data_IF_510346034496
#
_entry.id   IF_510346034496
#
_cell.length_a   1.000
_cell.length_b   1.000
_cell.length_c   1.000
_cell.angle_alpha   90.00
_cell.angle_beta   90.00
_cell.angle_gamma   90.00
#
_symmetry.space_group_name_H-M   'P 1'
#
loop_
_entity.id
_entity.type
_entity.pdbx_description
1 polymer ?
#
# COMPACT_ATOMS: atom_id res chain seq x y z
N UNK A 1 -6.16 -7.84 15.46
CA UNK A 1 -5.64 -6.78 16.37
C UNK A 1 -3.88 -6.27 16.73
N UNK A 2 -2.96 -5.40 15.94
CA UNK A 2 -1.56 -5.64 15.83
C UNK A 2 -1.18 -5.44 17.40
N UNK A 3 -1.75 -5.04 18.22
CA UNK A 3 -1.49 -5.15 20.04
C UNK A 3 -1.30 -6.84 20.69
N UNK A 4 -2.37 -7.37 19.72
CA UNK A 4 -2.57 -8.66 19.95
C UNK A 4 -1.43 -9.84 19.71
N UNK A 5 -1.24 -9.14 18.68
CA UNK A 5 0.15 -10.04 17.94
C UNK A 5 1.49 -9.73 18.50
N UNK A 6 1.71 -8.90 19.55
CA UNK A 6 2.50 -8.22 20.06
C UNK A 6 3.46 -6.94 18.94
N UNK A 7 2.75 -6.82 17.75
CA UNK A 7 3.82 -6.12 17.31
C UNK A 7 3.73 -4.36 17.16
N UNK A 8 2.96 -3.90 18.61
CA UNK A 8 3.03 -2.84 18.64
C UNK A 8 2.56 -2.72 20.21
N UNK A 9 2.83 -1.82 21.44
CA UNK A 9 2.65 -1.65 23.06
C UNK A 9 1.34 -0.94 22.86
N UNK A 10 0.95 -0.19 21.46
CA UNK A 10 0.25 0.34 21.90
C UNK A 10 -1.03 0.15 20.69
N UNK A 11 -2.32 0.21 21.43
CA UNK A 11 -3.51 -0.10 20.60
C UNK A 11 -3.98 1.14 19.38
N UNK A 12 -3.25 2.08 19.39
CA UNK A 12 -3.66 2.98 18.14
C UNK A 12 -3.22 2.79 16.83
N UNK A 13 -3.47 3.60 16.01
CA UNK A 13 -2.65 3.69 14.53
C UNK A 13 -1.62 4.60 14.74
N UNK A 14 -0.07 4.27 14.44
CA UNK A 14 0.92 4.40 14.64
C UNK A 14 1.26 5.65 13.46
N UNK A 15 0.00 5.82 12.88
CA UNK A 15 0.14 6.90 11.99
C UNK A 15 -0.51 7.89 12.04
N UNK A 16 -1.87 8.19 12.24
CA UNK A 16 -3.01 9.13 12.57
C UNK A 16 -2.79 9.08 14.11
N UNK A 17 -2.61 8.19 15.22
CA UNK A 17 -2.61 8.36 16.16
C UNK A 17 -4.44 8.43 16.72
N UNK A 18 -5.63 8.07 15.91
CA UNK A 18 -7.12 8.85 16.26
C UNK A 18 -7.74 7.21 16.21
N UNK A 19 -7.67 6.54 15.73
CA UNK A 19 -8.08 5.05 15.59
C UNK A 19 -7.43 3.97 16.10
N UNK A 20 -8.20 3.26 16.26
CA UNK A 20 -7.02 1.65 16.90
C UNK A 20 -6.42 0.90 15.86
N UNK A 21 -5.49 0.71 15.59
CA UNK A 21 -4.74 0.11 15.12
C UNK A 21 -5.09 -1.31 14.66
N UNK A 22 -5.80 -2.00 13.73
CA UNK A 22 -6.27 -2.75 12.81
C UNK A 22 -5.07 -2.83 11.42
N UNK A 23 -4.50 -3.91 11.42
CA UNK A 23 -3.64 -3.88 10.14
C UNK A 23 -4.31 -3.55 8.79
N UNK A 24 -5.69 -3.58 8.49
CA UNK A 24 -6.12 -3.08 7.28
C UNK A 24 -6.12 -1.87 7.40
N UNK A 25 -6.33 -1.16 8.93
CA UNK A 25 -6.14 0.76 9.19
C UNK A 25 -5.06 0.80 8.52
N UNK A 26 -3.83 0.58 9.36
CA UNK A 26 -2.37 0.79 9.54
C UNK A 26 -2.11 0.97 7.93
N UNK A 27 -2.33 -0.30 7.45
CA UNK A 27 -1.76 -0.28 5.96
C UNK A 27 -2.47 -0.25 4.74
N UNK A 28 -3.51 0.35 4.85
CA UNK A 28 -4.49 1.18 3.84
C UNK A 28 -5.66 1.80 4.01
N UNK A 29 -6.69 1.99 4.95
CA UNK A 29 -7.75 2.91 5.58
C UNK A 29 -7.36 4.31 6.26
N UNK A 30 -6.18 4.25 6.59
CA UNK A 30 -5.61 5.15 7.56
C UNK A 30 -5.59 6.29 6.86
N UNK A 31 -6.19 8.10 6.89
CA UNK A 31 -6.09 8.94 6.48
C UNK A 31 -4.68 9.44 5.77
N UNK A 32 -3.87 8.96 6.10
CA UNK A 32 -2.17 9.14 6.06
C UNK A 32 -2.13 8.37 4.63
N UNK A 33 -2.34 6.67 5.36
CA UNK A 33 -1.67 5.66 3.98
C UNK A 33 -2.50 6.32 2.29
N UNK A 34 -3.95 6.38 2.85
CA UNK A 34 -5.04 6.68 1.52
C UNK A 34 -4.42 7.55 1.10
N UNK A 35 -4.00 8.65 1.19
CA UNK A 35 -3.58 9.87 0.90
C UNK A 35 -2.16 8.97 -0.15
N UNK A 36 -1.17 8.56 0.62
CA UNK A 36 -0.04 8.01 0.35
C UNK A 36 -0.58 6.83 -1.24
N UNK A 37 -1.52 6.02 -1.27
CA UNK A 37 -1.89 4.98 -1.92
C UNK A 37 -2.26 5.97 -3.31
N UNK A 38 -3.02 6.69 -2.72
CA UNK A 38 -3.74 7.46 -4.03
C UNK A 38 -2.39 8.09 -5.06
N UNK A 39 -1.80 8.80 -4.14
CA UNK A 39 -0.38 9.85 -4.84
C UNK A 39 0.69 8.86 -5.95
N UNK A 40 0.54 7.50 -4.97
CA UNK A 40 1.53 6.43 -5.45
C UNK A 40 0.72 5.89 -6.81
N UNK A 41 -0.47 5.47 -6.94
CA UNK A 41 -1.08 4.94 -7.63
C UNK A 41 -1.04 5.42 -9.21
N UNK A 42 -1.50 6.79 -8.63
CA UNK A 42 -1.62 8.10 -9.52
C UNK A 42 -0.13 8.22 -10.60
N UNK A 43 0.78 7.86 -9.78
CA UNK A 43 2.03 8.32 -10.39
C UNK A 43 2.64 6.94 -11.46
N UNK A 44 2.14 5.57 -10.67
CA UNK A 44 2.70 4.35 -11.21
C UNK A 44 1.84 4.34 -13.21
N UNK A 45 0.69 5.32 -12.51
CA UNK A 45 -0.95 5.17 -13.73
C UNK A 45 -0.02 5.90 -15.02
N UNK A 46 0.94 6.81 -14.46
CA UNK A 46 1.17 7.84 -15.39
C UNK A 46 2.72 7.87 -16.02
N UNK A 47 3.03 7.12 -14.81
CA UNK A 47 4.72 6.69 -15.54
C UNK A 47 4.56 5.60 -16.81
N UNK A 48 3.39 4.48 -16.11
CA UNK A 48 3.38 3.12 -17.13
C UNK A 48 2.62 3.34 -18.14
N UNK A 49 1.64 4.13 -18.44
CA UNK A 49 0.57 4.51 -19.20
C UNK A 49 0.08 3.35 -18.91
N UNK A 50 -0.53 3.22 -17.75
CA UNK A 50 -2.07 1.92 -16.77
C UNK A 50 -3.36 2.65 -16.39
N UNK A 51 -4.08 1.70 -16.17
CA UNK A 51 -5.37 2.36 -15.49
C UNK A 51 -5.77 1.33 -14.48
N UNK A 52 -4.79 1.12 -13.41
CA UNK A 52 -4.68 0.36 -12.33
C UNK A 52 -5.47 1.13 -10.70
N UNK A 53 -6.60 0.58 -10.49
CA UNK A 53 -7.47 1.26 -9.21
C UNK A 53 -6.69 0.75 -7.96
N UNK A 54 -6.67 1.79 -6.88
CA UNK A 54 -6.15 1.73 -5.52
C UNK A 54 -7.03 0.41 -4.77
N UNK A 55 -6.98 -0.36 -4.60
CA UNK A 55 -7.25 -1.41 -3.86
C UNK A 55 -6.14 -2.16 -2.92
N UNK A 56 -7.13 -3.04 -1.40
CA UNK A 56 -6.08 -3.29 -0.64
C UNK A 56 -5.39 -4.75 -1.57
N UNK A 57 -5.52 -5.40 -2.01
CA UNK A 57 -5.01 -6.10 -3.08
C UNK A 57 -3.83 -5.84 -3.79
N UNK A 58 -4.09 -4.44 -4.22
CA UNK A 58 -2.93 -3.81 -4.63
C UNK A 58 -1.88 -3.64 -4.03
N UNK A 59 -2.66 -2.77 -3.01
CA UNK A 59 -1.34 -1.81 -2.15
C UNK A 59 -1.25 -2.65 -0.80
N UNK A 60 -2.35 -3.67 -0.18
CA UNK A 60 -1.36 -4.38 0.96
C UNK A 60 -0.58 -5.06 0.17
N UNK A 61 -0.88 -6.22 -0.46
CA UNK A 61 -0.55 -6.77 -1.33
C UNK A 61 0.42 -7.54 -2.63
N UNK A 62 0.43 -6.27 -2.99
CA UNK A 62 1.33 -5.91 -4.08
C UNK A 62 0.82 -6.89 -5.41
N UNK A 63 -0.66 -7.29 -5.40
CA UNK A 63 -0.50 -8.34 -6.74
C UNK A 63 -1.37 -7.57 -7.77
N UNK A 64 -1.32 -7.31 -8.25
CA UNK A 64 -1.33 -6.62 -9.92
C UNK A 64 -1.71 -7.39 -11.01
N UNK A 65 -2.46 -6.79 -11.96
CA UNK A 65 -2.54 -7.37 -13.16
C UNK A 65 -1.69 -7.22 -14.55
N UNK A 66 -1.12 -7.63 -15.21
CA UNK A 66 0.35 -7.22 -16.17
C UNK A 66 0.19 -6.82 -16.95
N UNK A 67 -1.25 -6.30 -17.44
CA UNK A 67 -2.27 -6.08 -18.92
C UNK A 67 -1.57 -4.99 -19.39
N UNK A 68 -0.84 -5.22 -20.76
CA UNK A 68 0.49 -4.35 -20.97
C UNK A 68 2.06 -4.14 -20.77
N UNK A 69 2.10 -4.43 -19.68
CA UNK A 69 3.31 -4.19 -19.09
C UNK A 69 4.61 -5.83 -19.58
N UNK A 70 5.59 -4.91 -19.86
CA UNK A 70 6.93 -5.78 -19.69
C UNK A 70 7.39 -6.87 -18.59
N UNK A 71 8.11 -7.90 -18.77
CA UNK A 71 8.96 -8.62 -17.98
C UNK A 71 9.34 -7.64 -17.05
N UNK A 72 10.39 -6.73 -17.37
CA UNK A 72 11.74 -5.69 -16.96
C UNK A 72 10.09 -5.09 -16.19
N UNK A 73 9.10 -4.45 -16.85
CA UNK A 73 8.43 -3.19 -15.90
C UNK A 73 7.77 -4.42 -14.98
N UNK A 74 6.92 -5.27 -15.01
CA UNK A 74 6.26 -6.19 -14.39
C UNK A 74 7.40 -6.54 -12.61
N UNK A 75 8.85 -7.04 -12.92
CA UNK A 75 9.67 -6.64 -12.28
C UNK A 75 10.30 -5.28 -11.37
N UNK A 76 10.11 -4.29 -11.81
CA UNK A 76 10.15 -3.26 -11.30
C UNK A 76 9.15 -2.45 -10.44
N UNK A 77 7.62 -3.24 -10.94
CA UNK A 77 6.72 -2.79 -10.57
C UNK A 77 6.72 -3.02 -9.18
N UNK A 78 6.98 -4.56 -8.96
CA UNK A 78 7.13 -5.53 -7.73
C UNK A 78 7.85 -5.17 -6.39
N UNK A 79 8.94 -4.64 -7.21
CA UNK A 79 10.23 -3.96 -6.90
C UNK A 79 9.32 -2.55 -5.53
N UNK A 80 8.63 -1.83 -6.80
CA UNK A 80 8.75 -0.41 -5.80
C UNK A 80 7.23 -0.36 -4.93
N UNK A 81 6.63 -1.35 -5.27
CA UNK A 81 5.64 -2.30 -4.19
C UNK A 81 6.05 -2.72 -3.11
N UNK A 82 6.81 -3.46 -3.02
CA UNK A 82 7.67 -3.97 -2.03
C UNK A 82 7.87 -2.23 -0.98
N UNK A 83 9.17 -1.76 -2.18
CA UNK A 83 9.54 -0.87 -1.56
C UNK A 83 8.68 0.25 -0.39
N UNK A 84 7.49 0.63 -1.13
CA UNK A 84 6.25 1.51 -0.93
C UNK A 84 5.57 1.10 0.41
N UNK A 85 5.34 -0.63 0.62
CA UNK A 85 4.85 -0.82 1.81
C UNK A 85 6.08 -0.97 2.69
N UNK A 86 7.30 -1.48 2.67
CA UNK A 86 8.16 -1.37 3.63
C UNK A 86 8.82 0.45 4.46
N UNK A 87 8.61 1.40 3.55
CA UNK A 87 8.47 2.74 4.17
C UNK A 87 7.07 3.12 4.68
N UNK A 88 6.22 2.30 4.95
CA UNK A 88 5.22 2.58 5.61
C UNK A 88 5.10 1.54 6.89
#
# INVERSE_FOLDING_TARGET
RMARLKLTNDAKCWRCNQTTGTMIHMLYECDKVDTFWDKFIAFLNKLLNLAWHKNPRLCMLGIFQKDGLSYEQTLWCRLVLYHAKSTF
#
